data_IF_848500638787
#
_entry.id   IF_848500638787
#
_cell.length_a   1.000
_cell.length_b   1.000
_cell.length_c   1.000
_cell.angle_alpha   90.00
_cell.angle_beta   90.00
_cell.angle_gamma   90.00
#
_symmetry.space_group_name_H-M   'P 1'
#
loop_
_entity.id
_entity.type
_entity.pdbx_description
1 polymer ?
2 polymer ?
3 polymer ?
4 water ?
#
loop_
_entity_poly.entity_id
_entity_poly.type
_entity_poly.pdbx_seq_one_letter_code
_entity_poly.pdbx_strand_id
1 'polydeoxyribonucleotide' '(DT)(DC)(DT)(DG)(DG)(DG)(DG)(DT)(DC)(DC)(DT)' ?
2 'polydeoxyribonucleotide' '(DA)(DG)(DG)(DA)(DC)(DC)(DOC)' ?
#
# COMPACT_ATOMS: atom_id res chain seq x y z
N UNK C 26 -18.06 -15.38 -13.75
CA UNK C 26 -17.97 -14.15 -12.99
C UNK C 26 -16.86 -14.10 -11.92
N UNK C 27 -16.40 -15.30 -11.43
CA UNK C 27 -15.58 -15.40 -10.23
C UNK C 27 -14.07 -15.23 -10.39
N UNK C 28 -13.47 -14.52 -9.46
CA UNK C 28 -12.11 -14.15 -9.62
C UNK C 28 -11.13 -14.78 -8.64
N UNK C 29 -9.86 -14.72 -9.04
CA UNK C 29 -8.80 -15.22 -8.19
C UNK C 29 -7.81 -14.01 -8.19
N UNK C 30 -7.67 -13.40 -6.99
CA UNK C 30 -6.87 -12.26 -6.80
C UNK C 30 -5.81 -12.54 -5.80
N UNK C 31 -4.58 -12.06 -6.05
CA UNK C 31 -3.57 -12.22 -5.04
C UNK C 31 -3.21 -10.77 -4.53
N UNK C 32 -2.97 -10.65 -3.22
CA UNK C 32 -2.47 -9.43 -2.56
C UNK C 32 -1.06 -9.72 -2.06
N UNK C 33 -0.06 -8.98 -2.55
CA UNK C 33 1.36 -9.17 -2.18
C UNK C 33 1.81 -8.05 -1.22
N UNK C 34 2.30 -8.48 -0.05
CA UNK C 34 2.58 -7.51 1.01
C UNK C 34 3.97 -7.68 1.59
N UNK C 35 4.83 -6.79 1.25
CA UNK C 35 6.26 -6.92 1.63
C UNK C 35 6.45 -6.63 3.12
N UNK C 36 7.19 -7.50 3.78
CA UNK C 36 7.55 -7.35 5.15
C UNK C 36 8.48 -6.08 5.35
N UNK C 37 8.14 -5.29 6.36
CA UNK C 37 8.92 -4.18 6.80
C UNK C 37 9.83 -3.65 5.75
N UNK C 38 9.19 -3.25 4.68
CA UNK C 38 9.83 -2.86 3.45
C UNK C 38 11.04 -1.94 3.50
N UNK C 39 10.98 -0.75 4.11
CA UNK C 39 12.20 0.10 4.13
C UNK C 39 13.29 -0.59 4.90
N UNK C 40 12.93 -1.32 5.91
CA UNK C 40 14.05 -1.99 6.73
C UNK C 40 14.69 -3.05 5.78
N UNK C 41 13.91 -3.76 4.97
CA UNK C 41 14.54 -4.73 4.09
C UNK C 41 15.42 -4.05 3.20
N UNK C 42 14.97 -2.95 2.63
CA UNK C 42 15.84 -2.27 1.60
C UNK C 42 17.13 -1.82 2.29
N UNK C 43 17.08 -1.35 3.56
CA UNK C 43 18.28 -0.84 4.23
C UNK C 43 19.14 -1.98 4.57
N UNK C 44 18.56 -3.10 5.11
CA UNK C 44 19.32 -4.35 5.40
C UNK C 44 20.05 -4.95 4.20
N UNK C 45 19.52 -4.74 3.02
CA UNK C 45 20.28 -5.12 1.86
C UNK C 45 21.49 -4.16 1.66
N UNK C 46 21.29 -2.86 1.80
CA UNK C 46 22.40 -1.90 1.62
C UNK C 46 23.52 -2.00 2.67
N UNK C 47 23.19 -2.10 3.94
CA UNK C 47 24.16 -2.36 4.98
C UNK C 47 23.94 -3.74 5.81
N UNK C 48 24.45 -4.87 5.29
CA UNK C 48 24.40 -6.18 5.99
C UNK C 48 24.85 -6.25 7.46
N UNK C 49 25.65 -5.31 7.96
CA UNK C 49 25.92 -5.26 9.41
C UNK C 49 24.68 -4.91 10.30
N UNK C 50 23.57 -4.59 9.64
CA UNK C 50 22.30 -4.39 10.33
C UNK C 50 21.40 -5.68 10.33
N UNK C 51 21.61 -6.62 9.39
CA UNK C 51 20.90 -7.93 9.39
C UNK C 51 20.60 -8.56 10.82
N UNK C 52 21.60 -8.75 11.69
CA UNK C 52 21.32 -9.41 13.00
C UNK C 52 20.67 -8.39 13.98
N UNK C 53 21.02 -7.10 13.76
CA UNK C 53 20.72 -6.03 14.70
C UNK C 53 19.32 -5.46 14.45
N UNK C 54 18.66 -5.18 15.55
CA UNK C 54 17.30 -4.64 15.56
C UNK C 54 17.32 -3.23 14.94
N UNK C 55 16.56 -3.06 13.86
CA UNK C 55 16.76 -1.91 12.98
C UNK C 55 15.49 -1.07 12.89
N UNK C 56 15.65 0.21 13.17
CA UNK C 56 14.60 1.17 13.02
C UNK C 56 14.95 2.03 11.84
N UNK C 57 13.98 2.35 10.96
CA UNK C 57 14.13 3.38 9.93
C UNK C 57 13.34 4.56 10.39
N UNK C 58 13.98 5.73 10.41
CA UNK C 58 13.37 6.89 10.99
C UNK C 58 13.15 8.01 10.05
N UNK C 59 12.16 8.83 10.36
CA UNK C 59 11.84 10.01 9.61
C UNK C 59 11.48 11.05 10.68
N UNK C 60 12.09 12.24 10.65
CA UNK C 60 11.93 13.20 11.77
C UNK C 60 12.01 12.45 13.11
N UNK C 61 10.96 12.59 13.90
CA UNK C 61 10.81 12.07 15.25
C UNK C 61 10.25 10.65 15.26
N UNK C 62 9.86 10.10 14.11
CA UNK C 62 9.26 8.77 14.14
C UNK C 62 10.15 7.59 13.71
N UNK C 63 9.73 6.41 14.16
CA UNK C 63 10.33 5.14 13.69
C UNK C 63 9.22 4.61 12.83
N UNK C 64 9.33 4.78 11.54
CA UNK C 64 8.23 4.39 10.73
C UNK C 64 8.18 2.87 10.51
N UNK C 65 9.33 2.17 10.53
CA UNK C 65 9.31 0.75 10.34
C UNK C 65 10.59 0.14 10.97
N UNK C 66 10.55 -1.12 11.34
CA UNK C 66 11.74 -1.76 11.93
C UNK C 66 11.76 -3.20 11.51
N UNK C 67 12.92 -3.83 11.47
CA UNK C 67 12.86 -5.18 11.02
C UNK C 67 12.32 -6.07 12.14
N UNK C 68 12.25 -7.40 11.88
CA UNK C 68 11.73 -8.37 12.90
C UNK C 68 12.34 -8.34 14.29
N UNK C 69 13.67 -8.26 14.33
CA UNK C 69 14.49 -8.41 15.55
C UNK C 69 14.05 -7.37 16.62
N UNK C 70 13.90 -6.14 16.15
CA UNK C 70 13.45 -5.03 16.89
C UNK C 70 11.99 -5.08 17.22
N UNK C 71 11.18 -5.51 16.27
CA UNK C 71 9.75 -5.45 16.47
C UNK C 71 9.39 -6.18 17.77
N UNK C 72 9.97 -7.39 17.90
CA UNK C 72 9.71 -8.37 18.97
C UNK C 72 10.05 -7.81 20.32
N UNK C 73 11.05 -6.91 20.38
CA UNK C 73 11.42 -6.25 21.65
C UNK C 73 10.61 -4.93 21.90
N UNK C 74 9.32 -4.94 21.53
CA UNK C 74 8.42 -3.77 21.70
C UNK C 74 8.25 -2.65 20.63
N UNK C 75 9.26 -2.48 19.77
CA UNK C 75 9.30 -1.37 18.83
C UNK C 75 8.14 -1.64 17.95
N UNK C 76 7.49 -0.59 17.49
CA UNK C 76 6.26 -0.77 16.71
C UNK C 76 5.90 0.37 15.75
N UNK C 77 4.95 0.02 14.90
CA UNK C 77 4.19 0.92 14.07
C UNK C 77 4.90 2.24 13.88
N UNK C 78 4.51 3.23 14.66
CA UNK C 78 4.99 4.55 14.40
C UNK C 78 5.30 5.23 15.72
N UNK C 79 6.29 4.70 16.44
CA UNK C 79 6.62 5.22 17.75
C UNK C 79 7.61 6.38 17.70
N UNK C 80 7.80 7.03 18.83
CA UNK C 80 8.84 8.05 19.08
C UNK C 80 10.31 7.51 19.03
N UNK C 81 11.24 8.34 18.55
CA UNK C 81 12.67 8.00 18.57
C UNK C 81 13.11 7.91 20.01
N UNK C 82 12.17 8.02 20.95
CA UNK C 82 12.45 8.04 22.41
C UNK C 82 11.55 7.13 23.23
N UNK C 83 10.22 7.33 23.17
CA UNK C 83 9.30 6.31 23.68
C UNK C 83 9.68 4.92 23.09
N UNK C 84 10.35 4.88 21.90
CA UNK C 84 10.84 3.65 21.21
C UNK C 84 12.27 3.22 21.56
N UNK C 85 13.14 4.19 21.83
CA UNK C 85 14.46 3.88 22.37
C UNK C 85 14.39 3.42 23.85
N UNK C 86 13.47 3.98 24.67
CA UNK C 86 13.27 3.59 26.12
C UNK C 86 12.35 2.33 26.33
N UNK C 87 12.01 1.72 25.18
CA UNK C 87 11.44 0.38 25.15
C UNK C 87 12.43 -0.59 24.49
N UNK C 88 13.57 -0.04 24.03
CA UNK C 88 14.69 -0.80 23.46
C UNK C 88 15.93 0.05 23.25
N UNK C 89 16.90 0.00 24.15
CA UNK C 89 18.11 0.82 23.98
C UNK C 89 19.04 0.28 22.90
N UNK C 90 18.96 -0.99 22.63
CA UNK C 90 19.82 -1.55 21.61
C UNK C 90 19.40 -1.19 20.17
N UNK C 91 18.82 -0.01 19.96
CA UNK C 91 18.24 0.28 18.63
C UNK C 91 19.21 0.92 17.61
N UNK C 92 19.47 0.24 16.48
CA UNK C 92 20.09 0.98 15.32
C UNK C 92 19.06 1.79 14.49
N UNK C 93 19.46 3.02 14.13
CA UNK C 93 18.57 3.89 13.40
C UNK C 93 19.22 4.32 12.16
N UNK C 94 18.39 4.37 11.14
CA UNK C 94 18.79 4.85 9.83
C UNK C 94 17.74 5.79 9.39
N UNK C 95 18.14 6.73 8.58
CA UNK C 95 17.19 7.77 8.17
C UNK C 95 16.55 7.29 6.87
N UNK C 96 15.22 7.33 6.81
CA UNK C 96 14.52 6.96 5.60
C UNK C 96 13.58 8.05 5.13
N UNK C 97 13.94 9.31 5.38
CA UNK C 97 13.21 10.53 4.81
C UNK C 97 13.32 10.66 3.34
N UNK C 98 14.47 10.25 2.82
CA UNK C 98 14.74 10.25 1.41
C UNK C 98 14.17 8.88 0.87
N UNK C 99 13.05 8.92 0.15
CA UNK C 99 12.31 7.76 -0.33
C UNK C 99 12.84 7.16 -1.64
N UNK C 100 13.82 7.78 -2.24
CA UNK C 100 14.37 7.33 -3.50
C UNK C 100 14.62 5.85 -3.67
N UNK C 101 15.51 5.25 -2.85
CA UNK C 101 15.80 3.78 -3.04
C UNK C 101 14.57 2.88 -2.79
N UNK C 102 13.65 3.29 -1.91
CA UNK C 102 12.52 2.49 -1.57
C UNK C 102 11.62 2.56 -2.80
N UNK C 103 11.55 3.75 -3.42
CA UNK C 103 10.70 3.93 -4.55
C UNK C 103 11.20 3.10 -5.73
N UNK C 104 12.48 3.07 -5.90
CA UNK C 104 13.01 2.23 -6.95
C UNK C 104 12.79 0.72 -6.76
N UNK C 105 13.04 0.23 -5.56
CA UNK C 105 12.80 -1.20 -5.32
C UNK C 105 11.27 -1.44 -5.49
N UNK C 106 10.43 -0.52 -5.00
CA UNK C 106 8.95 -0.68 -5.16
C UNK C 106 8.55 -0.98 -6.61
N UNK C 107 9.02 -0.17 -7.54
CA UNK C 107 8.67 -0.44 -8.93
C UNK C 107 9.34 -1.70 -9.44
N UNK C 108 10.53 -2.08 -8.92
CA UNK C 108 11.11 -3.34 -9.36
C UNK C 108 10.14 -4.50 -8.98
N UNK C 109 9.54 -4.42 -7.81
CA UNK C 109 8.64 -5.46 -7.39
C UNK C 109 7.45 -5.51 -8.31
N UNK C 110 6.78 -4.42 -8.52
CA UNK C 110 5.64 -4.34 -9.35
C UNK C 110 5.97 -4.85 -10.76
N UNK C 111 7.11 -4.38 -11.37
CA UNK C 111 7.41 -4.81 -12.73
C UNK C 111 7.53 -6.34 -12.73
N UNK C 112 8.05 -6.88 -11.65
CA UNK C 112 8.29 -8.31 -11.62
C UNK C 112 6.92 -8.97 -11.56
N UNK C 113 5.97 -8.44 -10.76
CA UNK C 113 4.67 -9.08 -10.78
C UNK C 113 4.00 -8.83 -12.08
N UNK C 114 4.21 -7.70 -12.72
CA UNK C 114 3.59 -7.46 -14.01
C UNK C 114 3.95 -8.56 -15.05
N UNK C 115 5.13 -9.08 -14.91
CA UNK C 115 5.58 -10.08 -15.86
C UNK C 115 4.80 -11.39 -15.69
N UNK C 116 4.30 -11.70 -14.49
CA UNK C 116 3.40 -12.82 -14.37
C UNK C 116 2.09 -12.56 -15.03
N UNK C 117 1.42 -11.45 -14.71
CA UNK C 117 0.15 -11.08 -15.35
C UNK C 117 0.12 -9.55 -15.32
N UNK C 118 -0.24 -8.99 -16.41
CA UNK C 118 -0.10 -7.53 -16.67
C UNK C 118 -0.89 -6.56 -15.76
N UNK C 119 -1.97 -6.98 -15.21
CA UNK C 119 -2.85 -6.19 -14.47
C UNK C 119 -2.47 -6.20 -13.03
N UNK C 120 -1.62 -5.24 -12.66
CA UNK C 120 -1.16 -5.15 -11.31
C UNK C 120 -1.46 -3.79 -10.76
N UNK C 121 -2.02 -3.76 -9.56
CA UNK C 121 -2.36 -2.52 -8.89
C UNK C 121 -1.47 -2.27 -7.63
N UNK C 122 -0.90 -1.05 -7.57
CA UNK C 122 -0.13 -0.72 -6.45
C UNK C 122 -1.00 -0.08 -5.41
N UNK C 123 -0.64 -0.24 -4.13
CA UNK C 123 -1.25 0.37 -3.02
C UNK C 123 0.00 0.78 -2.15
N UNK C 124 0.44 2.02 -2.26
CA UNK C 124 1.56 2.53 -1.47
C UNK C 124 2.79 1.86 -2.09
N UNK C 125 3.93 1.84 -1.38
CA UNK C 125 5.14 1.37 -2.00
C UNK C 125 5.28 -0.12 -1.81
N UNK C 126 4.57 -0.69 -0.83
CA UNK C 126 4.84 -2.06 -0.52
C UNK C 126 3.74 -3.09 -0.67
N UNK C 127 2.68 -2.77 -1.42
CA UNK C 127 1.61 -3.72 -1.67
C UNK C 127 1.20 -3.71 -3.15
N UNK C 128 0.77 -4.85 -3.65
CA UNK C 128 0.34 -4.94 -5.05
C UNK C 128 -0.81 -5.96 -5.07
N UNK C 129 -1.79 -5.72 -5.92
CA UNK C 129 -2.82 -6.69 -6.17
C UNK C 129 -2.54 -7.11 -7.62
N UNK C 130 -2.76 -8.40 -7.91
CA UNK C 130 -2.70 -8.91 -9.21
C UNK C 130 -3.92 -9.76 -9.45
N UNK C 131 -4.58 -9.54 -10.64
CA UNK C 131 -5.77 -10.30 -10.95
C UNK C 131 -5.26 -11.58 -11.66
N UNK C 132 -5.47 -12.74 -11.06
CA UNK C 132 -4.78 -13.94 -11.59
C UNK C 132 -5.74 -14.76 -12.35
N UNK C 133 -6.99 -14.26 -12.46
CA UNK C 133 -8.06 -15.05 -13.04
C UNK C 133 -7.69 -15.73 -14.39
N UNK C 134 -7.15 -14.99 -15.32
CA UNK C 134 -6.94 -15.56 -16.69
C UNK C 134 -5.86 -16.54 -16.63
N UNK C 135 -4.87 -16.18 -15.87
CA UNK C 135 -3.70 -17.11 -15.71
C UNK C 135 -4.10 -18.46 -15.01
N UNK C 136 -4.91 -18.39 -13.95
CA UNK C 136 -5.34 -19.63 -13.26
C UNK C 136 -6.06 -20.48 -14.31
N UNK C 137 -7.05 -19.91 -15.05
CA UNK C 137 -7.76 -20.67 -16.09
C UNK C 137 -6.86 -21.24 -17.17
N UNK C 138 -5.90 -20.46 -17.63
CA UNK C 138 -4.99 -20.95 -18.64
C UNK C 138 -4.21 -22.15 -18.08
N UNK C 139 -3.82 -22.12 -16.79
CA UNK C 139 -3.21 -23.35 -16.27
C UNK C 139 -4.20 -24.48 -16.23
N UNK C 140 -5.39 -24.25 -15.76
CA UNK C 140 -6.36 -25.33 -15.60
C UNK C 140 -6.70 -26.06 -16.94
N UNK C 141 -7.02 -25.35 -18.00
CA UNK C 141 -7.10 -25.93 -19.31
C UNK C 141 -5.91 -26.74 -19.74
N UNK C 142 -4.75 -26.57 -19.14
CA UNK C 142 -3.53 -27.23 -19.63
C UNK C 142 -3.35 -28.55 -18.97
N UNK C 143 -4.04 -28.77 -17.86
CA UNK C 143 -4.00 -30.08 -17.20
C UNK C 143 -4.97 -31.12 -17.85
N UNK C 144 -4.52 -32.38 -17.91
CA UNK C 144 -5.40 -33.48 -18.31
C UNK C 144 -6.27 -33.92 -17.08
N UNK C 145 -7.56 -34.22 -17.34
CA UNK C 145 -8.51 -34.82 -16.33
C UNK C 145 -7.87 -36.06 -15.63
N UNK C 146 -7.10 -35.81 -14.55
CA UNK C 146 -6.09 -36.79 -14.04
C UNK C 146 -5.20 -36.15 -13.02
N UNK C 147 -4.24 -35.34 -13.47
CA UNK C 147 -3.31 -34.60 -12.57
C UNK C 147 -4.03 -33.54 -11.70
N UNK C 148 -5.27 -33.32 -12.11
CA UNK C 148 -6.17 -32.37 -11.47
C UNK C 148 -6.50 -32.78 -10.07
N UNK C 149 -6.58 -34.09 -9.87
CA UNK C 149 -6.79 -34.70 -8.56
C UNK C 149 -5.55 -34.60 -7.66
N UNK C 150 -4.44 -34.14 -8.25
CA UNK C 150 -3.20 -34.05 -7.56
C UNK C 150 -2.85 -32.51 -7.31
N UNK C 151 -3.74 -31.57 -7.68
CA UNK C 151 -3.59 -30.20 -7.34
C UNK C 151 -3.50 -30.01 -5.81
N UNK C 152 -2.49 -29.27 -5.39
CA UNK C 152 -2.26 -29.01 -4.00
C UNK C 152 -2.06 -27.57 -3.66
N UNK C 153 -2.19 -27.26 -2.42
CA UNK C 153 -2.06 -25.96 -2.09
C UNK C 153 -0.57 -25.64 -1.76
N UNK C 154 -0.23 -24.37 -1.92
CA UNK C 154 1.05 -23.94 -1.53
C UNK C 154 0.86 -22.86 -0.46
N UNK C 155 1.34 -23.13 0.77
CA UNK C 155 1.09 -22.28 1.93
C UNK C 155 -0.05 -22.72 2.79
N UNK C 156 -0.59 -21.77 3.59
CA UNK C 156 -1.65 -22.09 4.59
C UNK C 156 -3.03 -21.91 3.96
N UNK C 157 -3.97 -22.60 4.49
CA UNK C 157 -5.41 -22.46 4.16
C UNK C 157 -5.96 -21.77 5.35
N UNK C 158 -6.58 -20.68 5.07
CA UNK C 158 -7.03 -19.78 6.11
C UNK C 158 -7.51 -20.40 7.40
N UNK C 159 -8.57 -21.13 7.46
CA UNK C 159 -9.01 -21.34 8.96
C UNK C 159 -8.82 -22.83 9.08
N UNK C 160 -7.66 -23.31 8.56
CA UNK C 160 -7.36 -24.71 8.41
C UNK C 160 -8.51 -25.47 7.70
N UNK C 161 -9.22 -24.77 6.84
CA UNK C 161 -10.38 -25.37 6.21
C UNK C 161 -10.05 -26.53 5.29
N UNK C 162 -10.94 -27.53 5.24
CA UNK C 162 -10.66 -28.74 4.34
C UNK C 162 -10.84 -28.41 2.90
N UNK C 163 -9.97 -28.92 2.08
CA UNK C 163 -10.12 -28.63 0.67
C UNK C 163 -11.02 -29.67 -0.04
N UNK C 164 -11.80 -29.26 -1.02
CA UNK C 164 -12.60 -30.20 -1.75
C UNK C 164 -12.12 -30.06 -3.11
N UNK C 165 -11.35 -31.04 -3.56
CA UNK C 165 -10.86 -31.20 -4.92
C UNK C 165 -11.92 -31.25 -6.02
N UNK C 166 -13.21 -31.30 -5.67
CA UNK C 166 -14.22 -31.47 -6.71
C UNK C 166 -14.91 -30.11 -6.80
N UNK C 167 -14.55 -29.22 -5.88
CA UNK C 167 -15.09 -27.85 -5.91
C UNK C 167 -14.23 -26.99 -6.89
N UNK C 168 -14.82 -26.55 -7.97
CA UNK C 168 -14.05 -25.85 -8.95
C UNK C 168 -13.45 -24.51 -8.38
N UNK C 169 -14.16 -23.89 -7.45
CA UNK C 169 -13.62 -22.71 -6.84
C UNK C 169 -12.42 -23.00 -5.93
N UNK C 170 -12.42 -24.15 -5.26
CA UNK C 170 -11.25 -24.56 -4.42
C UNK C 170 -10.04 -24.80 -5.30
N UNK C 171 -10.23 -25.51 -6.41
CA UNK C 171 -9.13 -25.84 -7.36
C UNK C 171 -8.47 -24.55 -7.93
N UNK C 172 -9.32 -23.60 -8.36
CA UNK C 172 -8.80 -22.34 -8.90
C UNK C 172 -7.99 -21.57 -7.82
N UNK C 173 -8.51 -21.48 -6.61
CA UNK C 173 -7.84 -20.80 -5.57
C UNK C 173 -6.46 -21.49 -5.23
N UNK C 174 -6.42 -22.81 -5.34
CA UNK C 174 -5.18 -23.50 -5.07
C UNK C 174 -4.21 -23.22 -6.14
N UNK C 175 -4.64 -23.16 -7.41
CA UNK C 175 -3.71 -22.92 -8.46
C UNK C 175 -3.17 -21.45 -8.22
N UNK C 176 -4.09 -20.58 -7.74
CA UNK C 176 -3.72 -19.18 -7.40
C UNK C 176 -2.69 -19.21 -6.25
N UNK C 177 -2.77 -20.14 -5.30
CA UNK C 177 -1.79 -20.09 -4.25
C UNK C 177 -0.46 -20.56 -4.81
N UNK C 178 -0.47 -21.34 -5.87
CA UNK C 178 0.77 -21.78 -6.56
C UNK C 178 1.42 -20.65 -7.30
N UNK C 179 0.62 -19.80 -7.92
CA UNK C 179 1.19 -18.62 -8.66
C UNK C 179 1.81 -17.76 -7.58
N UNK C 180 1.06 -17.55 -6.48
CA UNK C 180 1.54 -16.71 -5.39
C UNK C 180 2.92 -17.15 -4.88
N UNK C 181 3.06 -18.41 -4.61
CA UNK C 181 4.34 -18.92 -4.11
C UNK C 181 5.38 -18.67 -5.14
N UNK C 182 5.07 -18.77 -6.45
CA UNK C 182 6.14 -18.50 -7.50
C UNK C 182 6.52 -16.95 -7.51
N UNK C 183 5.52 -16.10 -7.31
CA UNK C 183 5.77 -14.65 -7.23
C UNK C 183 6.74 -14.42 -6.06
N UNK C 184 6.46 -15.03 -4.93
CA UNK C 184 7.32 -14.85 -3.78
C UNK C 184 8.70 -15.43 -3.93
N UNK C 185 8.80 -16.60 -4.58
CA UNK C 185 10.12 -17.15 -4.83
C UNK C 185 10.89 -16.17 -5.80
N UNK C 186 10.21 -15.74 -6.87
CA UNK C 186 10.91 -14.88 -7.83
C UNK C 186 11.27 -13.53 -7.14
N UNK C 187 10.40 -12.97 -6.31
CA UNK C 187 10.74 -11.76 -5.63
C UNK C 187 12.02 -11.93 -4.73
N UNK C 188 12.18 -13.10 -4.12
CA UNK C 188 13.26 -13.40 -3.30
C UNK C 188 14.58 -13.67 -4.15
N UNK C 189 14.48 -14.61 -5.10
CA UNK C 189 15.59 -14.95 -5.97
C UNK C 189 16.12 -13.77 -6.82
N UNK C 190 15.24 -12.94 -7.33
CA UNK C 190 15.62 -11.86 -8.28
C UNK C 190 15.87 -10.56 -7.62
N UNK C 191 15.15 -10.28 -6.50
CA UNK C 191 15.31 -8.96 -5.84
C UNK C 191 15.79 -9.04 -4.44
N UNK C 192 15.84 -10.29 -3.84
CA UNK C 192 16.33 -10.41 -2.43
C UNK C 192 15.23 -9.95 -1.39
N UNK C 193 13.97 -9.82 -1.77
CA UNK C 193 12.91 -9.40 -0.85
C UNK C 193 11.96 -10.54 -0.43
N UNK C 194 11.63 -10.59 0.87
CA UNK C 194 10.58 -11.51 1.33
C UNK C 194 9.31 -10.76 1.52
N UNK C 195 8.21 -11.48 1.67
CA UNK C 195 6.93 -10.86 1.83
C UNK C 195 5.78 -11.88 1.99
N UNK C 196 4.58 -11.38 2.21
CA UNK C 196 3.43 -12.30 2.39
C UNK C 196 2.55 -12.23 1.19
N UNK C 197 1.68 -13.21 1.00
CA UNK C 197 0.71 -13.11 -0.07
C UNK C 197 -0.61 -13.67 0.44
N UNK C 198 -1.72 -13.19 -0.12
CA UNK C 198 -2.97 -13.80 0.24
C UNK C 198 -3.78 -14.01 -1.01
N UNK C 199 -4.40 -15.19 -1.14
CA UNK C 199 -5.21 -15.46 -2.32
C UNK C 199 -6.67 -15.65 -1.92
N UNK C 200 -7.56 -14.95 -2.62
CA UNK C 200 -9.01 -14.92 -2.34
C UNK C 200 -9.74 -14.53 -3.58
N UNK C 201 -11.05 -14.42 -3.48
CA UNK C 201 -11.91 -14.10 -4.62
C UNK C 201 -12.19 -12.64 -4.88
N UNK C 202 -11.75 -11.76 -4.02
CA UNK C 202 -11.80 -10.31 -4.35
C UNK C 202 -10.66 -9.57 -3.61
N UNK C 203 -10.45 -8.28 -3.85
CA UNK C 203 -9.34 -7.58 -3.21
C UNK C 203 -9.45 -7.36 -1.70
N UNK C 204 -10.61 -7.14 -1.17
CA UNK C 204 -10.87 -7.00 0.24
C UNK C 204 -10.37 -8.25 0.95
N UNK C 205 -10.85 -9.40 0.54
CA UNK C 205 -10.54 -10.62 1.18
C UNK C 205 -8.98 -11.03 1.01
N UNK C 206 -8.44 -10.91 -0.19
CA UNK C 206 -7.09 -11.19 -0.41
C UNK C 206 -6.21 -10.32 0.52
N UNK C 207 -6.57 -9.05 0.70
CA UNK C 207 -5.74 -8.27 1.53
C UNK C 207 -6.01 -8.63 3.00
N UNK C 208 -7.25 -8.99 3.37
CA UNK C 208 -7.46 -9.39 4.74
C UNK C 208 -6.71 -10.64 5.06
N UNK C 209 -6.62 -11.55 4.11
CA UNK C 209 -6.08 -12.85 4.48
C UNK C 209 -4.55 -12.92 4.30
N UNK C 210 -3.97 -11.99 3.54
CA UNK C 210 -2.49 -12.00 3.34
C UNK C 210 -1.73 -11.85 4.64
N UNK C 211 -2.32 -11.13 5.58
CA UNK C 211 -1.63 -10.94 6.84
C UNK C 211 -1.95 -11.99 7.94
N UNK C 212 -2.63 -13.07 7.63
CA UNK C 212 -2.92 -14.04 8.74
C UNK C 212 -1.67 -14.70 9.26
N UNK C 213 -0.69 -14.99 8.39
CA UNK C 213 0.63 -15.58 8.79
C UNK C 213 1.81 -14.69 8.49
N UNK C 214 2.32 -13.98 9.53
CA UNK C 214 2.63 -12.52 9.29
C UNK C 214 3.83 -12.41 8.68
N UNK C 215 4.92 -13.09 9.16
CA UNK C 215 6.26 -12.76 8.55
C UNK C 215 6.48 -13.21 7.11
N UNK C 216 6.75 -14.45 6.71
CA UNK C 216 7.18 -14.40 5.12
C UNK C 216 6.47 -15.65 4.68
N UNK C 217 5.14 -15.57 4.61
CA UNK C 217 4.29 -16.72 4.40
C UNK C 217 3.05 -16.35 3.55
N UNK C 218 2.21 -17.29 3.21
CA UNK C 218 1.02 -17.01 2.44
C UNK C 218 -0.10 -17.79 2.80
N UNK C 219 -1.30 -17.21 2.57
CA UNK C 219 -2.57 -17.84 2.94
C UNK C 219 -3.60 -17.76 1.85
N UNK C 220 -4.39 -18.82 1.69
CA UNK C 220 -5.40 -18.81 0.68
C UNK C 220 -6.79 -18.90 1.42
N UNK C 221 -7.74 -18.12 0.98
CA UNK C 221 -9.04 -18.11 1.63
C UNK C 221 -10.06 -18.92 0.83
N UNK C 222 -10.63 -20.02 1.37
CA UNK C 222 -11.68 -20.76 0.63
C UNK C 222 -13.02 -20.04 0.86
N UNK C 223 -14.01 -20.12 -0.04
CA UNK C 223 -15.24 -19.36 0.20
C UNK C 223 -15.95 -19.65 1.52
N UNK C 224 -15.98 -20.86 1.98
CA UNK C 224 -16.73 -21.18 3.17
C UNK C 224 -16.18 -20.47 4.48
N UNK C 225 -15.05 -19.82 4.39
CA UNK C 225 -14.47 -19.27 5.66
C UNK C 225 -14.51 -17.79 5.58
N UNK C 226 -15.15 -17.24 4.55
CA UNK C 226 -15.27 -15.81 4.40
C UNK C 226 -15.82 -15.14 5.65
N UNK C 227 -16.90 -15.67 6.18
CA UNK C 227 -17.53 -14.99 7.40
C UNK C 227 -16.55 -15.14 8.65
N UNK C 228 -15.91 -16.26 8.80
CA UNK C 228 -14.96 -16.46 9.83
C UNK C 228 -13.97 -15.31 9.73
N UNK C 229 -13.43 -15.03 8.52
CA UNK C 229 -12.28 -14.03 8.39
C UNK C 229 -12.88 -12.67 8.74
N UNK C 230 -14.00 -12.37 8.13
CA UNK C 230 -14.49 -10.98 8.27
C UNK C 230 -14.91 -10.74 9.77
N UNK C 231 -15.48 -11.76 10.45
CA UNK C 231 -15.84 -11.64 11.87
C UNK C 231 -14.60 -11.78 12.80
N UNK C 232 -13.41 -12.19 12.26
CA UNK C 232 -12.25 -12.23 13.12
C UNK C 232 -11.83 -10.77 13.36
N UNK C 233 -12.25 -9.79 12.50
CA UNK C 233 -11.85 -8.38 12.75
C UNK C 233 -12.39 -7.85 14.10
N UNK C 234 -11.71 -6.92 14.75
CA UNK C 234 -12.26 -6.43 16.08
C UNK C 234 -12.93 -5.07 16.04
N UNK C 235 -12.64 -4.33 14.98
CA UNK C 235 -13.36 -3.17 14.73
C UNK C 235 -13.55 -2.82 13.22
N UNK C 236 -14.63 -2.15 12.83
CA UNK C 236 -14.84 -1.86 11.44
C UNK C 236 -13.77 -0.97 10.74
N UNK C 237 -12.99 -0.16 11.48
CA UNK C 237 -11.82 0.52 10.94
C UNK C 237 -10.79 -0.47 10.33
N UNK C 238 -10.87 -1.77 10.67
CA UNK C 238 -9.93 -2.73 10.17
C UNK C 238 -10.31 -3.15 8.76
N UNK C 239 -11.55 -2.82 8.36
CA UNK C 239 -11.93 -3.14 6.99
C UNK C 239 -11.30 -2.06 6.02
N UNK C 240 -10.46 -2.53 5.09
CA UNK C 240 -9.87 -1.63 4.11
C UNK C 240 -11.02 -0.88 3.33
N UNK C 241 -10.98 0.45 3.28
CA UNK C 241 -11.99 1.18 2.67
C UNK C 241 -12.76 1.96 3.74
N UNK C 242 -12.83 1.47 4.95
CA UNK C 242 -13.28 2.21 6.05
C UNK C 242 -12.16 2.99 6.77
N UNK C 243 -12.17 4.34 6.59
CA UNK C 243 -11.13 5.18 7.20
C UNK C 243 -11.34 5.83 8.53
N UNK C 244 -10.47 6.77 8.86
CA UNK C 244 -10.55 7.43 10.13
C UNK C 244 -11.94 8.13 10.28
N UNK C 245 -12.38 8.79 9.20
CA UNK C 245 -13.57 9.57 9.31
C UNK C 245 -14.84 8.75 9.24
N UNK C 246 -15.04 7.88 8.29
CA UNK C 246 -16.25 7.04 8.33
C UNK C 246 -16.35 6.16 9.65
N UNK C 247 -15.21 5.72 10.18
CA UNK C 247 -15.26 4.92 11.40
C UNK C 247 -15.86 5.77 12.53
N UNK C 248 -15.48 7.08 12.62
CA UNK C 248 -16.00 7.94 13.72
C UNK C 248 -17.47 8.13 13.47
N UNK C 249 -17.88 8.34 12.23
CA UNK C 249 -19.32 8.37 11.97
C UNK C 249 -20.02 7.09 12.26
N UNK C 250 -19.42 5.93 11.95
CA UNK C 250 -20.10 4.66 12.28
C UNK C 250 -20.33 4.51 13.79
N UNK C 251 -19.33 4.87 14.58
CA UNK C 251 -19.36 4.88 16.03
C UNK C 251 -20.51 5.68 16.59
N UNK C 252 -20.71 6.86 15.98
CA UNK C 252 -21.65 7.85 16.52
C UNK C 252 -22.98 7.18 16.40
N UNK C 253 -23.11 6.34 15.37
CA UNK C 253 -24.34 5.50 15.27
C UNK C 253 -24.53 4.26 16.12
N UNK C 254 -23.65 4.01 17.09
CA UNK C 254 -23.66 2.68 17.74
C UNK C 254 -22.92 1.53 17.03
N UNK C 255 -22.54 1.69 15.76
CA UNK C 255 -21.97 0.61 15.01
C UNK C 255 -20.51 0.38 15.41
N UNK C 256 -20.20 -0.73 15.99
CA UNK C 256 -18.81 -1.00 16.40
C UNK C 256 -18.22 -2.28 15.88
N UNK C 257 -19.00 -3.37 15.89
CA UNK C 257 -18.41 -4.56 15.35
C UNK C 257 -18.73 -4.71 13.87
N UNK C 258 -18.07 -5.66 13.21
CA UNK C 258 -18.42 -5.88 11.82
C UNK C 258 -19.85 -6.32 11.77
N UNK C 259 -20.31 -7.10 12.73
CA UNK C 259 -21.70 -7.61 12.73
C UNK C 259 -22.71 -6.56 12.94
N UNK C 260 -22.37 -5.52 13.74
CA UNK C 260 -23.30 -4.35 13.86
C UNK C 260 -23.46 -3.73 12.51
N UNK C 261 -22.38 -3.60 11.74
CA UNK C 261 -22.46 -2.93 10.41
C UNK C 261 -23.27 -3.76 9.47
N UNK C 262 -23.19 -5.07 9.53
CA UNK C 262 -23.90 -5.94 8.58
C UNK C 262 -25.39 -5.84 8.86
N UNK C 263 -25.73 -5.79 10.15
CA UNK C 263 -27.10 -5.83 10.52
C UNK C 263 -27.69 -4.38 10.60
N UNK C 264 -26.95 -3.32 10.35
CA UNK C 264 -27.51 -2.00 10.57
C UNK C 264 -28.49 -1.66 9.48
N UNK C 265 -29.44 -0.75 9.75
CA UNK C 265 -30.48 -0.36 8.77
C UNK C 265 -29.89 0.18 7.51
N UNK C 266 -30.11 -0.46 6.36
CA UNK C 266 -29.54 0.15 5.12
C UNK C 266 -30.01 1.63 5.01
N UNK C 267 -31.19 1.85 5.55
CA UNK C 267 -31.80 3.10 5.26
C UNK C 267 -31.10 4.20 5.97
N UNK C 268 -30.84 3.95 7.24
CA UNK C 268 -30.32 5.01 8.04
C UNK C 268 -28.92 5.38 7.56
N UNK C 269 -28.18 4.34 7.14
CA UNK C 269 -26.79 4.48 6.77
C UNK C 269 -26.71 5.15 5.45
N UNK C 270 -27.68 4.80 4.59
CA UNK C 270 -27.91 5.39 3.24
C UNK C 270 -28.06 6.85 3.37
N UNK C 271 -28.97 7.18 4.29
CA UNK C 271 -29.37 8.53 4.56
C UNK C 271 -28.38 9.28 5.45
N UNK C 272 -27.16 8.81 5.62
CA UNK C 272 -26.33 9.35 6.67
C UNK C 272 -24.86 9.46 6.34
N UNK C 273 -24.44 8.65 5.38
CA UNK C 273 -23.07 8.63 4.83
C UNK C 273 -23.22 8.82 3.34
N UNK C 274 -24.49 8.76 2.91
CA UNK C 274 -24.86 9.04 1.53
C UNK C 274 -24.83 7.71 0.83
N UNK C 275 -25.69 7.58 -0.19
CA UNK C 275 -25.86 6.28 -0.83
C UNK C 275 -24.57 5.58 -1.27
N UNK C 276 -23.57 6.35 -1.67
CA UNK C 276 -22.39 5.74 -2.26
C UNK C 276 -21.50 5.08 -1.25
N UNK C 277 -21.00 5.85 -0.30
CA UNK C 277 -20.23 5.37 0.84
C UNK C 277 -20.98 4.22 1.57
N UNK C 278 -22.28 4.39 1.73
CA UNK C 278 -23.05 3.43 2.53
C UNK C 278 -23.31 2.08 1.85
N UNK C 279 -23.74 2.08 0.64
CA UNK C 279 -24.11 0.81 0.14
C UNK C 279 -22.75 0.07 -0.24
N UNK C 280 -21.67 0.84 -0.36
CA UNK C 280 -20.35 0.20 -0.60
C UNK C 280 -19.80 -0.44 0.74
N UNK C 281 -19.78 0.30 1.85
CA UNK C 281 -19.10 -0.26 3.08
C UNK C 281 -19.99 -1.26 3.72
N UNK C 282 -21.27 -1.28 3.43
CA UNK C 282 -22.05 -2.36 3.92
C UNK C 282 -21.76 -3.62 3.21
N UNK C 283 -21.58 -3.60 1.92
CA UNK C 283 -21.15 -4.83 1.21
C UNK C 283 -19.81 -5.29 1.82
N UNK C 284 -18.92 -4.37 2.08
CA UNK C 284 -17.57 -4.76 2.54
C UNK C 284 -17.70 -5.57 3.90
N UNK C 285 -18.62 -5.17 4.73
CA UNK C 285 -18.84 -5.76 6.00
C UNK C 285 -19.35 -7.20 5.82
N UNK C 286 -19.87 -7.58 4.67
CA UNK C 286 -20.15 -9.04 4.35
C UNK C 286 -19.01 -9.74 3.62
N UNK C 287 -17.93 -9.00 3.33
CA UNK C 287 -16.81 -9.66 2.58
C UNK C 287 -16.98 -9.56 1.07
N UNK C 288 -17.89 -8.68 0.61
CA UNK C 288 -18.29 -8.57 -0.77
C UNK C 288 -17.70 -7.32 -1.36
N UNK C 289 -17.10 -7.41 -2.51
CA UNK C 289 -16.26 -6.32 -3.00
C UNK C 289 -15.95 -6.58 -4.45
N UNK C 290 -16.61 -5.80 -5.34
CA UNK C 290 -16.62 -6.10 -6.75
C UNK C 290 -15.59 -5.21 -7.52
N UNK C 291 -14.84 -4.41 -6.80
CA UNK C 291 -13.97 -3.43 -7.40
C UNK C 291 -12.78 -4.21 -8.16
N UNK C 292 -12.52 -3.84 -9.42
CA UNK C 292 -11.55 -4.59 -10.26
C UNK C 292 -10.12 -4.25 -9.84
N UNK C 293 -9.18 -5.11 -10.16
CA UNK C 293 -7.80 -4.72 -9.90
C UNK C 293 -7.52 -3.74 -11.09
N UNK C 294 -7.13 -2.55 -10.80
CA UNK C 294 -6.84 -1.60 -11.85
C UNK C 294 -5.33 -1.57 -12.19
N UNK C 295 -4.98 -1.56 -13.47
CA UNK C 295 -3.55 -1.44 -13.92
C UNK C 295 -2.94 -0.06 -13.51
N UNK C 296 -1.94 -0.03 -12.63
CA UNK C 296 -1.41 1.21 -12.13
C UNK C 296 -0.53 1.87 -13.25
N UNK C 297 0.32 1.09 -13.90
CA UNK C 297 1.23 1.58 -14.84
C UNK C 297 2.12 2.68 -14.17
N UNK C 298 2.52 3.74 -14.89
CA UNK C 298 3.40 4.74 -14.38
C UNK C 298 2.63 5.65 -13.54
N UNK C 299 3.32 6.30 -12.64
CA UNK C 299 2.75 7.21 -11.65
C UNK C 299 2.01 8.41 -12.34
N UNK C 300 0.86 8.87 -11.75
CA UNK C 300 0.22 10.16 -12.20
C UNK C 300 0.85 11.41 -11.64
N UNK C 301 1.81 11.31 -10.71
CA UNK C 301 2.49 12.52 -10.14
C UNK C 301 3.81 12.11 -9.37
N UNK C 302 4.59 13.10 -9.00
CA UNK C 302 5.93 13.01 -8.37
C UNK C 302 5.92 14.21 -7.44
N UNK C 303 5.98 13.96 -6.16
CA UNK C 303 6.03 15.09 -5.33
C UNK C 303 7.11 14.80 -4.25
N UNK C 304 7.58 15.85 -3.61
CA UNK C 304 8.51 15.80 -2.48
C UNK C 304 8.00 16.78 -1.29
N UNK C 305 8.40 16.37 -0.05
CA UNK C 305 7.92 17.25 1.04
C UNK C 305 9.05 17.69 2.01
N UNK C 306 9.03 19.03 2.53
CA UNK C 306 9.64 19.12 3.93
C UNK C 306 8.71 19.27 5.20
N UNK C 307 8.89 18.39 6.23
CA UNK C 307 8.32 18.68 7.63
C UNK C 307 9.30 19.52 8.52
N UNK C 308 8.66 20.31 9.40
CA UNK C 308 9.35 21.26 10.27
C UNK C 308 8.24 22.01 11.01
N UNK C 309 8.11 21.76 12.36
CA UNK C 309 7.13 22.48 13.22
C UNK C 309 7.89 23.72 13.87
N UNK C 310 7.23 24.93 13.78
CA UNK C 310 7.73 26.32 14.12
C UNK C 310 8.57 27.04 13.04
N UNK C 311 9.35 26.23 12.35
CA UNK C 311 10.40 26.60 11.38
C UNK C 311 10.14 27.43 10.12
N UNK C 312 8.99 27.28 9.33
CA UNK C 312 8.92 28.26 8.29
C UNK C 312 8.50 29.53 8.94
N UNK C 313 9.50 30.47 9.03
CA UNK C 313 9.11 31.78 9.44
C UNK C 313 7.82 32.08 8.58
N UNK C 314 8.08 32.25 7.25
CA UNK C 314 7.14 32.82 6.21
C UNK C 314 8.01 32.83 4.88
N UNK C 315 7.67 34.19 4.05
CA UNK C 315 8.55 34.38 2.86
C UNK C 315 10.00 33.76 2.86
N UNK C 316 10.81 33.86 3.91
CA UNK C 316 12.22 33.53 3.62
C UNK C 316 12.34 32.04 3.21
N UNK C 317 11.32 31.25 3.68
CA UNK C 317 11.53 29.80 3.49
C UNK C 317 10.97 29.35 2.14
N UNK C 318 11.22 30.09 1.05
CA UNK C 318 11.21 29.53 -0.32
C UNK C 318 12.48 28.74 -0.67
N UNK C 319 13.58 28.90 0.12
CA UNK C 319 14.91 28.18 -0.02
C UNK C 319 14.66 26.69 -0.06
N UNK C 320 13.83 26.35 0.94
CA UNK C 320 13.14 25.12 1.06
C UNK C 320 12.70 24.73 -0.38
N UNK C 321 12.18 25.77 -1.13
CA UNK C 321 11.41 25.58 -2.35
C UNK C 321 12.25 25.29 -3.56
N UNK C 322 13.59 25.62 -3.28
CA UNK C 322 14.59 25.39 -4.30
C UNK C 322 15.04 24.02 -4.20
N UNK C 323 15.14 23.50 -2.98
CA UNK C 323 15.51 22.13 -2.92
C UNK C 323 14.51 21.13 -3.44
N UNK C 324 13.22 21.23 -3.09
CA UNK C 324 12.29 20.01 -3.39
C UNK C 324 12.35 20.05 -4.91
N UNK C 325 12.59 21.23 -5.44
CA UNK C 325 12.55 21.31 -6.89
C UNK C 325 13.69 20.50 -7.50
N UNK C 326 14.83 20.50 -6.78
CA UNK C 326 16.09 20.17 -7.47
C UNK C 326 15.94 18.74 -7.71
N UNK C 327 15.81 18.05 -6.51
CA UNK C 327 15.36 16.67 -6.38
C UNK C 327 14.27 16.30 -7.44
N UNK C 328 13.14 17.05 -7.49
CA UNK C 328 12.05 16.60 -8.31
C UNK C 328 12.43 16.61 -9.75
N UNK C 329 13.29 17.59 -10.11
CA UNK C 329 13.52 17.95 -11.52
C UNK C 329 14.19 16.79 -12.25
N UNK C 330 15.32 16.39 -11.69
CA UNK C 330 15.95 15.08 -11.94
C UNK C 330 15.00 13.86 -12.07
N UNK C 331 14.13 13.64 -11.10
CA UNK C 331 13.17 12.53 -11.19
C UNK C 331 12.22 12.63 -12.39
N UNK C 332 11.70 13.87 -12.60
CA UNK C 332 10.67 14.24 -13.60
C UNK C 332 11.32 14.00 -14.94
N UNK C 333 12.55 14.46 -15.01
CA UNK C 333 13.41 14.30 -16.14
C UNK C 333 13.40 12.87 -16.71
N UNK C 334 14.26 12.06 -16.08
CA UNK C 334 14.29 10.56 -16.04
C UNK C 334 13.13 9.70 -16.56
N UNK C 335 11.94 9.97 -16.01
CA UNK C 335 10.74 9.21 -16.35
C UNK C 335 10.58 9.40 -17.83
N UNK C 336 10.79 10.65 -18.26
CA UNK C 336 10.84 10.98 -19.67
C UNK C 336 9.69 11.90 -19.78
N UNK C 337 8.47 11.33 -19.77
CA UNK C 337 7.22 12.08 -19.72
C UNK C 337 7.37 13.42 -18.92
N UNK C 338 6.69 14.46 -19.41
CA UNK C 338 6.82 15.78 -18.83
C UNK C 338 5.53 16.23 -18.11
N UNK C 339 5.69 16.84 -16.95
CA UNK C 339 4.57 17.33 -16.17
C UNK C 339 4.02 18.56 -16.74
N UNK C 340 2.70 18.69 -16.81
CA UNK C 340 2.10 19.94 -17.31
C UNK C 340 1.45 20.74 -16.23
N UNK C 341 1.49 20.26 -14.98
CA UNK C 341 0.91 21.01 -13.85
C UNK C 341 1.84 21.08 -12.68
N UNK C 342 1.96 22.24 -12.07
CA UNK C 342 2.71 22.33 -10.80
C UNK C 342 1.76 22.62 -9.61
N UNK C 343 2.17 22.20 -8.41
CA UNK C 343 1.38 22.48 -7.26
C UNK C 343 2.26 22.69 -6.04
N UNK C 344 1.82 23.61 -5.19
CA UNK C 344 2.46 23.80 -3.95
C UNK C 344 1.52 23.59 -2.77
N UNK C 345 2.01 22.80 -1.76
CA UNK C 345 1.25 22.50 -0.53
C UNK C 345 1.82 22.95 0.85
N UNK C 346 0.93 23.11 1.85
CA UNK C 346 1.29 23.73 3.11
C UNK C 346 0.38 23.15 4.21
N UNK C 347 0.85 23.28 5.47
CA UNK C 347 -0.03 23.39 6.69
C UNK C 347 0.40 24.58 7.64
N UNK C 348 -0.47 25.03 8.57
CA UNK C 348 -0.08 26.07 9.55
C UNK C 348 -0.35 25.49 10.97
N UNK C 349 -0.23 26.32 12.05
CA UNK C 349 -0.42 25.76 13.43
C UNK C 349 -1.67 26.33 14.10
N UNK C 355 -5.47 18.20 10.41
CA UNK C 355 -6.06 17.73 9.15
C UNK C 355 -5.86 18.67 7.87
N UNK C 356 -5.99 19.99 8.12
CA UNK C 356 -6.07 21.06 7.09
C UNK C 356 -4.80 21.57 6.43
N UNK C 357 -4.66 21.23 5.13
CA UNK C 357 -3.54 21.64 4.25
C UNK C 357 -4.08 22.55 3.13
N UNK C 358 -3.26 23.50 2.60
CA UNK C 358 -3.64 24.29 1.40
C UNK C 358 -2.75 24.16 0.13
N UNK C 359 -3.34 24.27 -1.04
CA UNK C 359 -2.61 24.16 -2.28
C UNK C 359 -3.00 25.28 -3.20
N UNK C 360 -2.08 25.58 -4.10
CA UNK C 360 -2.41 26.33 -5.29
C UNK C 360 -1.79 25.67 -6.48
N UNK C 361 -2.60 25.48 -7.50
CA UNK C 361 -2.14 24.82 -8.65
C UNK C 361 -1.96 25.88 -9.76
N UNK C 362 -1.04 25.62 -10.70
CA UNK C 362 -1.10 26.26 -12.03
C UNK C 362 -0.44 25.49 -13.22
N UNK C 363 -0.85 25.73 -14.47
CA UNK C 363 -0.17 25.10 -15.62
C UNK C 363 1.36 25.35 -15.57
N UNK C 364 2.21 24.51 -16.18
CA UNK C 364 3.62 24.79 -16.32
C UNK C 364 3.94 25.33 -17.72
N UNK C 365 4.47 26.54 -17.82
CA UNK C 365 4.51 27.19 -19.14
C UNK C 365 5.22 26.37 -20.26
N UNK C 366 4.38 25.65 -21.02
CA UNK C 366 4.70 25.05 -22.32
C UNK C 366 6.20 25.00 -22.74
N UNK C 367 6.81 26.13 -23.11
CA UNK C 367 8.25 26.17 -23.40
C UNK C 367 9.20 25.75 -22.23
N UNK C 368 8.79 26.10 -20.96
CA UNK C 368 9.54 25.62 -19.79
C UNK C 368 9.37 24.12 -19.53
N UNK C 369 8.38 23.47 -20.17
CA UNK C 369 8.27 22.01 -20.22
C UNK C 369 9.55 21.43 -20.80
N UNK C 370 9.83 21.84 -22.04
CA UNK C 370 11.05 21.48 -22.75
C UNK C 370 12.32 22.03 -22.10
N UNK C 379 16.19 26.43 -16.54
CA UNK C 379 15.50 25.01 -16.08
C UNK C 379 14.60 25.01 -14.75
N UNK C 380 15.35 25.19 -13.67
CA UNK C 380 14.91 25.62 -12.33
C UNK C 380 14.26 26.95 -12.23
N UNK C 381 15.12 28.04 -12.59
CA UNK C 381 15.00 29.56 -12.77
C UNK C 381 13.57 30.22 -12.88
N UNK C 382 13.05 30.24 -14.34
CA UNK C 382 11.64 30.69 -14.47
C UNK C 382 10.76 29.69 -13.21
N UNK C 383 10.91 28.28 -13.07
CA UNK C 383 10.07 27.31 -12.13
C UNK C 383 9.95 27.76 -10.63
N UNK C 384 11.15 27.75 -9.91
CA UNK C 384 11.12 28.65 -8.77
C UNK C 384 10.13 29.93 -9.09
N UNK C 385 10.44 30.82 -10.15
CA UNK C 385 9.60 32.07 -10.19
C UNK C 385 8.00 31.78 -10.09
N UNK C 386 7.49 30.80 -10.97
CA UNK C 386 5.99 30.57 -11.04
C UNK C 386 5.56 29.96 -9.68
N UNK C 387 6.52 29.20 -9.00
CA UNK C 387 6.24 28.69 -7.63
C UNK C 387 6.11 29.81 -6.56
N UNK C 388 6.70 30.98 -6.89
CA UNK C 388 6.79 32.15 -5.94
C UNK C 388 5.68 33.37 -5.80
N UNK C 389 5.10 33.74 -6.92
CA UNK C 389 3.56 34.12 -6.87
C UNK C 389 2.51 33.02 -6.32
N UNK C 390 2.80 31.54 -6.45
CA UNK C 390 1.88 30.37 -6.03
C UNK C 390 1.95 30.15 -4.49
N UNK C 391 3.24 30.54 -4.17
CA UNK C 391 3.48 30.90 -2.81
C UNK C 391 2.77 32.21 -2.29
N UNK C 392 2.92 33.37 -2.96
CA UNK C 392 2.34 34.65 -2.41
C UNK C 392 0.76 34.85 -2.45
N UNK C 393 -0.05 34.43 -3.65
CA UNK C 393 -1.49 34.33 -3.50
C UNK C 393 -2.05 33.73 -2.14
N UNK C 394 -1.11 33.02 -1.32
CA UNK C 394 -1.49 32.21 -0.14
C UNK C 394 -1.36 33.03 1.15
N UNK C 404 3.85 24.46 9.11
CA UNK C 404 4.40 23.27 9.73
C UNK C 404 4.88 22.26 8.66
N UNK C 405 5.15 22.75 7.43
CA UNK C 405 5.35 21.81 6.22
C UNK C 405 5.04 22.43 4.81
N UNK C 406 5.87 21.82 3.83
CA UNK C 406 5.87 22.42 2.45
C UNK C 406 6.14 21.29 1.47
N UNK C 407 5.49 21.35 0.30
CA UNK C 407 5.73 20.47 -0.82
C UNK C 407 5.42 20.97 -2.26
N UNK C 408 6.18 20.39 -3.15
CA UNK C 408 5.95 20.60 -4.53
C UNK C 408 5.43 19.22 -5.17
N UNK C 409 4.47 19.34 -6.07
CA UNK C 409 3.98 18.23 -6.86
C UNK C 409 4.06 18.57 -8.31
N UNK C 410 4.60 17.64 -9.07
CA UNK C 410 4.47 17.66 -10.50
C UNK C 410 3.32 16.73 -10.82
N UNK C 411 2.22 17.23 -11.37
CA UNK C 411 1.08 16.38 -11.80
C UNK C 411 0.76 16.45 -13.24
N UNK C 412 -0.14 15.57 -13.68
CA UNK C 412 -0.72 15.62 -15.00
C UNK C 412 0.42 15.43 -16.06
N UNK C 413 1.29 14.42 -15.88
CA UNK C 413 2.30 13.97 -16.90
C UNK C 413 1.76 13.49 -18.26
N UNK C 414 2.54 13.67 -19.34
CA UNK C 414 2.12 13.38 -20.76
C UNK C 414 3.19 12.83 -21.80
#
# INVERSE_FOLDING_TARGET
MELADVGAAASSQGVHDQVLPTPNASSRVIVHVDLDCFYAQVEMISNPELKDKPLGVQQKYLVVTCNYEARKLGVKKLMNVRDAKEKCPQLVLVNGEDLTRYREMSYKVTELLEEFSPVVERLGFDENFVDLTEMVEKRLQQLQSDELSAVTVSGHVYNNQSINLLDVLHIRLLVGSQIAAEMREAMYNQLGLTGCAGVASNKLLAKLVSGVFKPNQQTVLLPESCQHLIHSLNHIKEIPGIGYKTAKCLEALGINSVRDLQTFSPKILEKELGISVAQRIQKLSFGEDNSPVILSGPPQSFSEEDSFKKCSSEVEAKNKIEELLASLLNRVCQDGRKPHTVRLIIRRYSSEKHYGRESRQCPIPSHVIQKLGTGNYDVMTPMVDILMKLFRNMVNVKMPFHLTLLSVCFCNLKALNTAK
#
